data_IF_003903383591
#
_entry.id   IF_003903383591
#
_cell.length_a   1.000
_cell.length_b   1.000
_cell.length_c   1.000
_cell.angle_alpha   90.00
_cell.angle_beta   90.00
_cell.angle_gamma   90.00
#
_symmetry.space_group_name_H-M   'P 1'
#
loop_
_entity.id
_entity.type
_entity.pdbx_description
1 polymer ?
#
# COMPACT_ATOMS: atom_id res chain seq x y z
N UNK A 1 -9.72 -14.89 -34.83
CA UNK A 1 -8.52 -14.62 -34.50
C UNK A 1 -7.88 -14.74 -33.08
N UNK A 2 -7.00 -15.34 -33.04
CA UNK A 2 -6.91 -15.22 -31.52
C UNK A 2 -5.39 -13.68 -31.49
N UNK A 3 -5.52 -12.67 -31.09
CA UNK A 3 -4.51 -12.00 -30.33
C UNK A 3 -3.40 -12.28 -29.61
N UNK A 4 -2.48 -12.94 -30.27
CA UNK A 4 -1.06 -13.12 -29.13
C UNK A 4 -0.82 -12.43 -28.87
N UNK A 5 -1.14 -12.63 -27.19
CA UNK A 5 -0.49 -11.57 -26.28
C UNK A 5 1.04 -11.85 -26.31
N UNK A 6 1.62 -10.54 -26.72
CA UNK A 6 3.14 -10.09 -26.99
C UNK A 6 3.84 -11.03 -25.74
N UNK A 7 4.84 -12.11 -26.15
CA UNK A 7 6.17 -12.89 -25.00
C UNK A 7 6.64 -11.81 -24.94
N UNK A 8 6.47 -12.26 -23.05
CA UNK A 8 7.32 -10.92 -21.90
C UNK A 8 8.79 -11.49 -22.83
N UNK A 9 9.33 -10.13 -23.02
CA UNK A 9 10.77 -10.43 -22.95
C UNK A 9 11.45 -11.07 -22.28
N UNK A 10 12.29 -12.04 -22.53
CA UNK A 10 12.42 -13.01 -21.74
C UNK A 10 13.67 -11.99 -20.77
N UNK A 11 12.74 -11.75 -19.39
CA UNK A 11 13.69 -11.23 -18.59
C UNK A 11 14.98 -11.94 -17.85
N UNK A 12 16.28 -11.20 -17.85
CA UNK A 12 17.09 -12.00 -17.14
C UNK A 12 16.25 -12.02 -16.35
N UNK A 13 17.44 -13.75 -15.95
CA UNK A 13 16.62 -14.30 -14.32
C UNK A 13 16.90 -13.31 -13.22
N UNK A 14 15.90 -12.37 -12.55
CA UNK A 14 15.68 -11.46 -11.42
C UNK A 14 16.86 -12.46 -10.02
N UNK A 15 17.58 -12.09 -10.05
CA UNK A 15 18.43 -12.23 -8.54
C UNK A 15 17.14 -12.28 -7.54
N UNK A 16 16.47 -11.53 -7.51
CA UNK A 16 15.44 -11.39 -6.29
C UNK A 16 13.85 -11.65 -6.96
N UNK A 17 12.92 -11.73 -5.93
CA UNK A 17 11.22 -11.95 -6.98
C UNK A 17 11.29 -10.10 -6.83
N UNK A 18 9.90 -10.27 -7.48
CA UNK A 18 9.13 -8.93 -8.00
C UNK A 18 8.97 -8.49 -5.91
N UNK A 19 8.47 -8.96 -5.39
CA UNK A 19 8.24 -8.69 -3.95
C UNK A 19 9.31 -8.01 -3.11
N UNK A 20 10.56 -8.82 -3.16
CA UNK A 20 11.63 -8.30 -2.58
C UNK A 20 12.60 -7.18 -3.01
N UNK A 21 12.47 -6.89 -4.56
CA UNK A 21 12.61 -5.58 -5.46
C UNK A 21 11.79 -4.18 -4.71
N UNK A 22 10.19 -4.69 -4.16
CA UNK A 22 9.36 -3.75 -4.11
C UNK A 22 9.32 -3.48 -2.69
N UNK A 23 9.28 -4.20 -1.74
CA UNK A 23 9.08 -3.89 -0.30
C UNK A 23 9.48 -3.20 0.04
N UNK A 24 11.34 -2.24 -0.18
CA UNK A 24 11.71 -1.66 0.19
C UNK A 24 10.76 0.37 -0.30
N UNK A 25 10.18 0.26 -1.13
CA UNK A 25 9.51 1.09 -1.85
C UNK A 25 8.11 0.95 -1.18
N UNK A 26 7.19 -0.27 -0.83
CA UNK A 26 6.20 -0.29 -0.02
C UNK A 26 6.26 0.30 0.79
N UNK A 27 7.53 0.24 1.82
CA UNK A 27 7.66 0.52 3.48
C UNK A 27 7.56 1.84 3.18
N UNK A 28 8.25 2.56 2.42
CA UNK A 28 8.27 4.13 2.14
C UNK A 28 7.17 4.65 1.74
N UNK A 29 6.33 4.01 1.31
CA UNK A 29 4.71 4.40 0.69
C UNK A 29 3.83 4.71 1.62
N UNK A 30 4.11 3.62 2.28
CA UNK A 30 3.19 3.50 3.92
C UNK A 30 3.22 4.45 4.57
N UNK A 31 4.79 4.82 5.27
CA UNK A 31 5.10 6.21 6.16
C UNK A 31 4.40 7.27 5.13
N UNK A 32 4.43 7.38 4.27
CA UNK A 32 4.17 8.68 3.44
C UNK A 32 2.94 8.80 3.16
N UNK A 33 1.81 7.62 3.38
CA UNK A 33 0.38 7.72 3.54
C UNK A 33 0.67 8.22 4.86
N UNK A 34 0.35 7.02 6.10
CA UNK A 34 0.27 7.69 7.15
C UNK A 34 0.34 9.04 7.51
N UNK A 35 1.69 9.65 7.00
CA UNK A 35 2.36 10.95 7.44
C UNK A 35 1.15 11.93 6.83
N UNK A 36 0.73 11.74 5.42
CA UNK A 36 -0.42 12.37 4.80
C UNK A 36 -1.69 12.23 5.64
N UNK A 37 -2.12 10.72 5.92
CA UNK A 37 -3.27 10.94 6.64
C UNK A 37 -3.47 11.48 7.90
N UNK A 38 -2.07 11.35 8.81
CA UNK A 38 -2.13 12.20 10.30
C UNK A 38 -1.94 13.77 9.75
N UNK A 39 -1.64 14.36 8.79
CA UNK A 39 -1.79 16.10 8.75
C UNK A 39 -3.23 16.33 8.33
N UNK A 40 -3.85 15.43 7.41
CA UNK A 40 -5.42 15.95 6.95
C UNK A 40 -6.15 15.77 8.23
N UNK A 41 -6.04 14.62 9.19
CA UNK A 41 -7.09 14.33 10.09
C UNK A 41 -6.20 15.72 11.23
N UNK A 42 -5.48 16.03 11.47
CA UNK A 42 -4.75 17.61 12.42
C UNK A 42 -5.46 18.84 11.88
N UNK A 43 -4.97 18.87 10.61
CA UNK A 43 -5.91 20.00 9.74
C UNK A 43 -7.49 20.13 9.77
N UNK A 44 -7.86 19.25 10.36
CA UNK A 44 -9.20 18.80 10.42
C UNK A 44 -9.67 19.07 11.59
N UNK A 45 -8.71 19.36 12.66
CA UNK A 45 -8.91 19.40 13.87
C UNK A 45 -8.80 18.13 15.16
N UNK A 46 -8.62 17.36 14.28
CA UNK A 46 -8.59 15.95 15.50
C UNK A 46 -7.16 15.44 15.82
N UNK A 47 -6.94 15.15 17.14
CA UNK A 47 -5.34 15.04 17.36
C UNK A 47 -5.18 13.95 16.65
N UNK A 48 -3.37 14.07 17.03
CA UNK A 48 -2.66 13.16 16.46
C UNK A 48 -2.65 11.50 16.64
N UNK A 49 -3.06 11.28 17.97
CA UNK A 49 -3.71 10.14 18.36
C UNK A 49 -4.87 9.73 17.81
N UNK A 50 -6.04 10.47 18.21
CA UNK A 50 -6.98 9.77 17.16
C UNK A 50 -6.85 9.36 16.01
N UNK A 51 -6.06 10.59 14.99
CA UNK A 51 -5.56 10.02 13.77
C UNK A 51 -4.93 8.51 13.45
N UNK A 52 -3.95 8.56 14.42
CA UNK A 52 -3.28 7.29 14.36
C UNK A 52 -4.32 5.75 14.54
N UNK A 53 -4.84 6.02 15.82
CA UNK A 53 -5.90 5.52 15.77
C UNK A 53 -6.94 4.87 14.46
N UNK A 54 -7.71 5.82 14.26
CA UNK A 54 -8.70 5.39 12.73
C UNK A 54 -7.52 4.87 11.76
N UNK A 55 -6.36 5.37 11.38
CA UNK A 55 -5.55 4.56 10.32
C UNK A 55 -5.51 3.14 10.97
N UNK A 56 -4.85 2.94 11.77
CA UNK A 56 -5.31 1.51 12.37
C UNK A 56 -6.85 0.78 11.94
N UNK A 57 -7.54 1.43 12.84
CA UNK A 57 -8.72 0.69 12.78
C UNK A 57 -9.43 0.45 10.82
N UNK A 58 -8.85 1.62 9.92
CA UNK A 58 -8.70 1.19 8.57
C UNK A 58 -8.17 0.24 8.15
N UNK A 59 -6.98 -0.59 8.55
CA UNK A 59 -6.03 -1.34 8.40
C UNK A 59 -6.86 -2.70 8.58
N UNK A 60 -7.54 -2.62 9.93
CA UNK A 60 -7.89 -3.83 10.44
C UNK A 60 -8.92 -4.12 9.50
N UNK A 61 -9.43 -2.91 8.96
CA UNK A 61 -11.09 -3.10 8.06
C UNK A 61 -10.59 -4.17 6.58
N UNK A 62 -9.47 -3.21 5.84
CA UNK A 62 -8.79 -4.29 4.79
C UNK A 62 -8.62 -5.40 4.81
N UNK A 63 -8.31 -5.98 6.01
CA UNK A 63 -7.62 -7.29 6.33
C UNK A 63 -9.26 -8.37 6.82
N UNK A 64 -9.84 -7.60 7.23
CA UNK A 64 -11.70 -8.94 7.54
C UNK A 64 -12.27 -8.00 6.46
N UNK A 65 -12.33 -8.30 4.94
CA UNK A 65 -13.56 -7.62 4.29
C UNK A 65 -14.39 -8.56 4.66
N UNK A 66 -15.35 -7.15 5.03
CA UNK A 66 -16.53 -7.82 5.75
C UNK A 66 -17.44 -8.38 4.69
N UNK A 67 -17.67 -9.48 5.49
CA UNK A 67 -18.66 -10.39 4.78
C UNK A 67 -20.34 -10.00 4.47
N UNK A 68 -20.06 -8.86 3.61
CA UNK A 68 -21.48 -8.81 3.50
C UNK A 68 -22.40 -8.83 1.91
#
# INVERSE_FOLDING_TARGET
>A
MSMQKPAAAVAEPNVVTAQEALEPLFVKLEVEADARLIRAAVSAGWTAEQAVAAIDDLRRQEIEPSRH
#
